data_IF_152507904002
#
_entry.id   IF_152507904002
#
_cell.length_a   1.000
_cell.length_b   1.000
_cell.length_c   1.000
_cell.angle_alpha   90.00
_cell.angle_beta   90.00
_cell.angle_gamma   90.00
#
_symmetry.space_group_name_H-M   'P 1'
#
loop_
_entity.id
_entity.type
_entity.pdbx_description
1 polymer ?
#
# COMPACT_ATOMS: atom_id res chain seq x y z
N UNK A 1 12.87 4.99 -7.10
CA UNK A 1 13.05 5.69 -5.80
C UNK A 1 11.48 5.09 -4.89
N UNK A 2 11.36 5.43 -3.34
CA UNK A 2 10.52 4.80 -3.14
C UNK A 2 9.14 5.47 -2.81
N UNK A 3 9.39 6.67 -3.00
CA UNK A 3 8.04 7.98 -2.70
C UNK A 3 7.38 7.44 -4.16
N UNK A 4 8.68 7.08 -5.43
CA UNK A 4 7.72 6.66 -6.55
C UNK A 4 6.64 5.45 -6.59
N UNK A 5 7.77 4.82 -5.96
CA UNK A 5 7.19 3.34 -6.36
C UNK A 5 5.88 3.37 -4.73
N UNK A 6 5.93 4.07 -4.10
CA UNK A 6 4.19 4.01 -3.03
C UNK A 6 3.53 4.52 -3.57
N UNK A 7 3.58 6.09 -4.57
CA UNK A 7 2.49 6.42 -4.93
C UNK A 7 1.90 5.46 -6.05
N UNK A 8 3.13 4.87 -6.80
CA UNK A 8 2.52 4.05 -7.68
C UNK A 8 1.59 3.01 -7.20
N UNK A 9 1.83 2.24 -6.10
CA UNK A 9 1.44 1.36 -5.23
C UNK A 9 -0.24 2.05 -4.93
N UNK A 10 -0.39 3.40 -4.38
CA UNK A 10 -1.62 4.12 -4.07
C UNK A 10 -2.37 4.10 -5.52
N UNK A 11 -1.94 4.31 -6.47
CA UNK A 11 -2.79 4.39 -7.68
C UNK A 11 -3.36 3.24 -7.64
N UNK A 12 -2.88 2.79 -7.48
CA UNK A 12 -4.02 1.00 -7.59
C UNK A 12 -5.05 0.75 -6.12
N UNK A 13 -4.86 1.59 -5.52
CA UNK A 13 -5.84 1.25 -4.04
C UNK A 13 -7.64 1.42 -4.73
N UNK A 14 -8.29 0.32 -3.85
CA UNK A 14 -9.62 0.74 -4.24
C UNK A 14 -10.59 0.96 -3.14
N UNK A 15 -11.81 2.08 -3.38
CA UNK A 15 -11.91 2.64 -1.90
C UNK A 15 -13.53 2.14 -2.12
N UNK A 16 -13.87 1.67 -0.90
CA UNK A 16 -15.93 1.44 -0.53
C UNK A 16 -16.34 2.06 0.44
N UNK A 17 -17.40 2.20 0.37
CA UNK A 17 -17.91 3.28 1.02
C UNK A 17 -18.97 1.56 1.69
N UNK A 18 -18.39 1.34 3.43
CA UNK A 18 -19.41 0.55 3.97
C UNK A 18 -20.50 1.07 4.44
N UNK A 19 -21.67 0.31 5.24
CA UNK A 19 -22.75 0.36 5.62
C UNK A 19 -22.48 1.40 6.80
N UNK A 20 -21.93 1.43 7.63
CA UNK A 20 -21.41 2.71 8.90
C UNK A 20 -20.90 3.70 8.34
N UNK A 21 -21.02 4.03 6.60
CA UNK A 21 -20.90 5.44 5.87
C UNK A 21 -19.19 5.84 6.46
N UNK A 22 -18.33 4.80 6.42
CA UNK A 22 -17.12 4.86 6.62
C UNK A 22 -16.94 4.17 5.20
N UNK A 23 -15.41 4.59 4.94
CA UNK A 23 -14.56 4.44 3.71
C UNK A 23 -13.28 2.95 3.94
N UNK A 24 -13.52 1.92 3.30
CA UNK A 24 -12.69 0.65 3.19
C UNK A 24 -11.81 0.78 2.27
N UNK A 25 -10.46 0.75 2.47
CA UNK A 25 -9.40 1.26 1.01
C UNK A 25 -8.25 -0.70 1.59
N UNK A 26 -8.88 -0.77 -0.13
CA UNK A 26 -7.38 -1.62 -0.19
C UNK A 26 -6.56 -1.51 -1.15
N UNK A 27 -5.10 -2.31 -1.31
CA UNK A 27 -4.62 -2.39 -2.43
C UNK A 27 -4.43 -3.98 -2.98
N UNK A 28 -5.22 -4.22 -3.82
CA UNK A 28 -5.05 -5.74 -4.49
C UNK A 28 -3.79 -6.40 -4.55
N UNK A 29 -2.79 -6.01 -4.33
CA UNK A 29 -1.29 -6.46 -4.55
C UNK A 29 -0.70 -6.95 -3.42
N UNK A 30 -1.29 -6.48 -2.31
CA UNK A 30 -1.43 -6.72 -0.56
C UNK A 30 -2.14 -6.93 -0.13
N UNK A 31 -2.40 -8.30 -0.34
CA UNK A 31 -3.65 -8.84 0.52
C UNK A 31 -3.07 -8.98 1.23
N UNK A 32 -4.55 -8.90 2.17
CA UNK A 32 -4.14 -8.26 4.20
C UNK A 32 -3.84 -7.11 3.91
N UNK A 33 -3.53 -6.34 3.91
CA UNK A 33 -3.30 -4.63 4.31
C UNK A 33 -5.03 -3.74 3.63
N UNK A 34 -4.79 -2.92 4.56
CA UNK A 34 -6.52 -2.53 4.62
C UNK A 34 -6.70 -1.21 5.23
N UNK A 35 -7.33 -0.31 5.30
CA UNK A 35 -7.57 0.55 6.03
C UNK A 35 -8.93 1.17 5.57
N UNK A 36 -9.55 1.29 7.24
CA UNK A 36 -10.68 2.32 7.17
C UNK A 36 -10.35 3.98 7.61
N UNK A 37 -11.82 4.60 7.09
CA UNK A 37 -11.89 6.22 7.38
C UNK A 37 -12.74 6.70 7.26
N UNK A 38 -13.01 7.77 8.18
CA UNK A 38 -14.18 8.63 7.88
C UNK A 38 -14.78 9.44 6.47
N UNK A 39 -13.14 9.22 5.67
CA UNK A 39 -13.76 9.83 4.30
C UNK A 39 -12.23 9.39 3.09
N UNK A 40 -13.25 9.30 1.95
CA UNK A 40 -11.87 8.88 1.28
C UNK A 40 -10.33 9.24 1.36
N UNK A 41 -10.47 10.53 1.49
CA UNK A 41 -9.27 11.24 2.22
C UNK A 41 -8.30 10.78 3.13
N UNK A 42 -9.33 10.57 4.11
CA UNK A 42 -8.69 9.80 5.50
C UNK A 42 -8.36 8.50 5.38
N UNK A 43 -9.22 8.09 4.53
CA UNK A 43 -9.02 6.32 4.14
C UNK A 43 -7.43 6.11 3.50
N UNK A 44 -7.51 6.96 2.71
CA UNK A 44 -5.85 7.08 1.60
C UNK A 44 -4.83 7.36 2.64
N UNK A 45 -5.09 8.17 3.34
CA UNK A 45 -3.79 8.58 4.29
C UNK A 45 -3.54 7.81 5.09
N UNK A 46 -4.53 6.23 5.94
CA UNK A 46 -3.98 5.54 6.64
C UNK A 46 -3.73 4.53 6.22
N UNK A 47 -4.39 4.39 4.59
CA UNK A 47 -4.13 2.71 3.95
C UNK A 47 -2.47 3.37 3.58
N UNK A 48 -2.29 4.18 3.28
CA UNK A 48 -0.63 4.89 2.78
C UNK A 48 0.45 4.38 3.57
N UNK A 49 -0.13 4.84 5.34
CA UNK A 49 1.37 4.30 5.96
C UNK A 49 0.75 2.79 6.35
N UNK A 50 -0.54 1.80 6.14
CA UNK A 50 0.04 0.46 6.03
C UNK A 50 0.48 -0.30 5.11
N UNK A 51 0.23 0.51 3.94
CA UNK A 51 1.40 -0.13 2.69
C UNK A 51 2.54 0.23 3.00
N UNK A 52 2.95 1.41 3.05
CA UNK A 52 4.60 1.38 3.58
C UNK A 52 5.10 0.44 4.61
N UNK A 53 4.16 0.04 5.74
CA UNK A 53 4.70 -0.71 6.85
C UNK A 53 4.87 -2.17 6.08
N UNK A 54 4.07 -2.48 5.41
CA UNK A 54 3.75 -3.78 4.26
C UNK A 54 5.24 -3.92 3.87
N UNK A 55 5.62 -2.57 2.97
CA UNK A 55 6.66 -2.36 2.11
C UNK A 55 8.49 -2.84 2.91
N UNK A 56 8.35 -2.31 3.89
CA UNK A 56 9.13 -2.20 4.78
C UNK A 56 9.09 -3.53 5.67
N UNK A 57 8.19 -4.14 6.19
CA UNK A 57 8.64 -5.62 6.22
C UNK A 57 8.70 -6.38 4.97
N UNK A 58 8.60 -6.31 3.59
CA UNK A 58 9.00 -6.80 2.90
C UNK A 58 10.32 -6.95 2.36
N UNK A 59 10.80 -5.63 2.74
CA UNK A 59 12.27 -5.32 2.47
C UNK A 59 13.21 -6.04 3.35
N UNK A 60 12.65 -5.97 4.68
CA UNK A 60 13.40 -6.49 6.35
C UNK A 60 13.49 -8.07 5.86
N UNK A 61 12.24 -8.83 5.47
CA UNK A 61 12.54 -10.10 4.97
C UNK A 61 12.72 -10.64 3.91
N UNK A 62 13.38 -9.61 3.51
CA UNK A 62 14.16 -10.01 1.82
C UNK A 62 13.13 -10.29 0.91
N UNK A 63 11.86 -10.02 0.76
CA UNK A 63 11.18 -10.54 0.00
C UNK A 63 10.76 -9.03 -1.59
N UNK A 64 10.91 -9.27 -2.62
CA UNK A 64 10.73 -8.45 -3.63
C UNK A 64 8.83 -7.81 -3.52
N UNK A 65 8.70 -6.76 -2.90
CA UNK A 65 7.61 -5.85 -2.98
C UNK A 65 7.14 -6.24 -4.35
N UNK A 66 5.45 -6.26 -4.95
CA UNK A 66 4.96 -5.71 -6.32
C UNK A 66 5.83 -5.14 -7.13
N UNK A 67 5.43 -5.16 -8.13
CA UNK A 67 6.11 -4.06 -9.42
C UNK A 67 4.65 -2.92 -9.46
N UNK A 68 4.79 -1.78 -9.34
CA UNK A 68 3.44 -0.84 -9.93
C UNK A 68 4.16 0.20 -11.00
N UNK A 69 3.44 0.11 -11.97
CA UNK A 69 3.54 1.03 -13.54
C UNK A 69 4.49 1.03 -13.56
N UNK A 70 5.29 0.11 -13.60
CA UNK A 70 6.67 -0.69 -14.32
C UNK A 70 7.88 -0.05 -12.84
N UNK A 71 7.12 0.63 -11.50
CA UNK A 71 7.65 1.06 -10.68
C UNK A 71 8.37 -0.19 -9.80
N UNK A 72 9.67 -0.73 -9.66
CA UNK A 72 10.32 -1.50 -8.40
C UNK A 72 11.01 -1.44 -7.70
N UNK A 73 11.15 -2.14 -6.58
CA UNK A 73 12.00 -1.91 -5.32
C UNK A 73 12.82 -3.17 -5.60
N UNK A 74 13.76 -2.79 -5.94
CA UNK A 74 15.11 -4.22 -5.88
C UNK A 74 15.72 -4.29 -4.34
N UNK A 75 15.70 -5.71 -3.55
CA UNK A 75 15.65 -5.71 -2.38
C UNK A 75 17.56 -6.35 -2.49
N UNK A 76 18.28 -6.33 -2.24
CA UNK A 76 20.08 -6.47 -2.03
C UNK A 76 20.31 -7.36 -1.05
N UNK A 77 20.10 -8.65 -1.04
CA UNK A 77 20.05 -9.28 0.35
C UNK A 77 21.96 -9.36 0.36
N UNK A 78 22.11 -9.15 1.58
CA UNK A 78 23.92 -9.50 1.93
C UNK A 78 24.58 -8.16 1.77
N UNK A 79 23.80 -7.00 1.60
CA UNK A 79 24.49 -5.45 1.81
C UNK A 79 24.64 -5.14 3.44
#
# INVERSE_FOLDING_TARGET
>A
MFAEYLQAAMRHAVYEQIEDGTYFGTVPEFPGAWANGISPEACAQELESVIEGWILLAIADHEEPPEFDGHKLVVKAGV
#
